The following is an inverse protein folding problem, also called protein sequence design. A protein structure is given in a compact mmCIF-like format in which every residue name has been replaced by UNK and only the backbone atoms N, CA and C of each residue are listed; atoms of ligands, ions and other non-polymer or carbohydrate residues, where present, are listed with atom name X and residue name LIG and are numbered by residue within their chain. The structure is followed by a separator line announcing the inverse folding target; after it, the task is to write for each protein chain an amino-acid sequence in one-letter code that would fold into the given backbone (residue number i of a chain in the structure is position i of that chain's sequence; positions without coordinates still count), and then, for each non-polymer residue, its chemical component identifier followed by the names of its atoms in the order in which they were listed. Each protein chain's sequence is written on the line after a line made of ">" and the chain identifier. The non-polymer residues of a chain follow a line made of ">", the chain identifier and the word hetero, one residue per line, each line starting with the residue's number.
data_IF_578652962336
#
_entry.id   IF_578652962336
#
_cell.length_a   1.000
_cell.length_b   1.000
_cell.length_c   1.000
_cell.angle_alpha   90.00
_cell.angle_beta   90.00
_cell.angle_gamma   90.00
#
_symmetry.space_group_name_H-M   'P 1'
#
loop_
_entity.id
_entity.type
_entity.pdbx_description
1 polymer ?
#
# COMPACT_ATOMS: atom_id res chain seq x y z
N UNK A 1 -20.73 -11.30 -7.41
CA UNK A 1 -19.86 -10.23 -6.96
C UNK A 1 -19.67 -10.15 -5.61
N UNK A 2 -18.39 -10.61 -5.32
CA UNK A 2 -17.43 -10.63 -4.78
C UNK A 2 -16.55 -9.77 -3.68
N UNK A 3 -16.70 -8.62 -3.79
CA UNK A 3 -15.44 -8.17 -3.03
C UNK A 3 -15.25 -8.48 -1.51
N UNK A 4 -14.58 -9.19 -1.41
CA UNK A 4 -14.01 -10.10 -0.30
C UNK A 4 -14.14 -9.11 1.03
N UNK A 5 -14.84 -8.55 1.59
CA UNK A 5 -14.71 -8.18 2.98
C UNK A 5 -14.30 -9.46 3.76
N UNK A 6 -12.74 -9.33 4.00
CA UNK A 6 -12.35 -10.30 5.11
C UNK A 6 -12.14 -9.58 5.93
N UNK A 7 -11.89 -9.86 7.18
CA UNK A 7 -11.11 -9.16 8.47
C UNK A 7 -9.81 -8.03 7.82
N UNK A 8 -9.08 -8.40 7.05
CA UNK A 8 -8.11 -8.22 7.00
C UNK A 8 -8.32 -6.50 5.96
N UNK A 9 -9.04 -6.80 4.74
CA UNK A 9 -9.26 -5.80 3.94
C UNK A 9 -10.23 -4.50 4.34
N UNK A 10 -11.17 -5.10 5.52
CA UNK A 10 -11.59 -3.63 6.29
C UNK A 10 -10.40 -3.50 7.24
N UNK A 11 -9.26 -3.77 7.50
CA UNK A 11 -8.25 -3.04 7.94
C UNK A 11 -7.42 -1.96 6.69
N UNK A 12 -6.80 -2.81 5.60
CA UNK A 12 -6.50 -1.93 4.69
C UNK A 12 -6.83 -2.30 3.23
N UNK A 13 -7.20 -1.16 2.73
CA UNK A 13 -7.96 -1.95 0.95
C UNK A 13 -6.77 -2.27 0.38
N UNK A 14 -5.32 -2.41 0.29
CA UNK A 14 -4.69 -3.03 0.10
C UNK A 14 -3.32 -3.86 0.46
N UNK A 15 -3.44 -5.17 1.08
CA UNK A 15 -2.55 -5.77 1.92
C UNK A 15 -1.48 -6.01 1.54
N UNK A 16 -1.38 -6.03 -0.26
CA UNK A 16 -0.15 -6.11 -0.82
C UNK A 16 0.63 -5.14 -0.77
N UNK A 17 0.33 -3.90 -1.20
CA UNK A 17 0.89 -2.84 -0.77
C UNK A 17 1.84 -2.50 0.43
N UNK A 18 0.44 -2.95 1.38
CA UNK A 18 1.67 -2.67 3.45
C UNK A 18 2.60 -3.82 2.82
N UNK A 19 2.81 -4.88 2.48
CA UNK A 19 3.27 -6.35 2.66
C UNK A 19 5.05 -5.48 1.81
N UNK A 20 4.79 -4.90 0.37
CA UNK A 20 5.48 -4.51 -0.46
C UNK A 20 6.70 -3.31 0.72
N UNK A 21 5.83 -2.25 1.21
CA UNK A 21 6.32 -1.51 1.82
C UNK A 21 7.11 -2.11 3.27
N UNK A 22 6.90 -2.95 3.94
CA UNK A 22 7.29 -3.65 5.24
C UNK A 22 8.65 -4.08 4.73
N UNK A 23 8.63 -5.03 2.96
CA UNK A 23 9.81 -5.51 2.58
C UNK A 23 10.56 -4.53 2.71
N UNK A 24 10.25 -3.71 1.87
CA UNK A 24 11.77 -2.15 1.32
C UNK A 24 12.34 -1.57 2.55
N UNK A 25 11.23 -1.75 3.68
CA UNK A 25 11.63 -1.20 5.12
C UNK A 25 13.08 -2.40 5.64
N UNK A 26 12.51 -3.53 5.53
CA UNK A 26 13.28 -4.63 5.65
C UNK A 26 14.85 -4.45 4.90
N UNK A 27 14.61 -4.31 4.01
CA UNK A 27 15.87 -4.03 3.18
C UNK A 27 16.89 -2.68 3.57
N UNK A 28 16.05 -1.80 4.29
CA UNK A 28 16.59 -0.62 4.27
C UNK A 28 17.41 -1.20 5.63
N UNK A 29 16.80 -1.84 6.45
CA UNK A 29 17.12 -1.99 7.95
C UNK A 29 18.35 -3.19 8.05
N UNK A 30 18.47 -3.84 6.82
CA UNK A 30 19.76 -4.63 6.67
C UNK A 30 20.88 -3.71 6.09
N UNK A 31 20.42 -2.80 4.71
CA UNK A 31 21.55 -2.30 4.31
C UNK A 31 22.46 -0.80 5.63
N UNK A 32 21.54 -0.36 6.64
CA UNK A 32 22.19 0.50 7.62
C UNK A 32 23.21 0.65 8.02
N UNK A 33 23.52 -1.00 8.70
CA UNK A 33 24.71 -1.57 9.21
C UNK A 33 26.05 -0.92 8.35
N UNK A 34 25.96 -0.67 6.87
CA UNK A 34 26.61 -0.58 5.81
C UNK A 34 27.44 0.66 5.95
N UNK A 35 29.00 0.97 5.52
CA UNK A 35 29.47 2.33 5.58
C UNK A 35 28.67 2.88 4.61
N UNK A 36 28.23 4.33 4.94
CA UNK A 36 26.83 5.79 4.22
C UNK A 36 25.77 4.62 3.99
N UNK A 37 25.67 3.32 4.59
CA UNK A 37 24.46 2.89 4.79
C UNK A 37 22.86 3.42 5.14
N UNK A 38 23.17 4.66 5.43
CA UNK A 38 21.77 5.80 5.24
C UNK A 38 21.37 6.17 4.38
N UNK A 39 22.34 6.13 3.20
CA UNK A 39 21.87 6.46 2.05
C UNK A 39 21.04 5.74 1.54
N UNK A 40 20.89 4.14 1.83
CA UNK A 40 19.87 3.26 1.28
C UNK A 40 18.59 3.96 1.48
N UNK A 41 18.10 4.51 2.30
CA UNK A 41 16.98 5.34 2.33
C UNK A 41 16.09 5.72 1.19
N UNK A 42 16.97 6.49 0.50
CA UNK A 42 16.16 6.63 -0.99
C UNK A 42 15.64 5.71 -1.48
N UNK A 43 15.99 4.26 -1.89
CA UNK A 43 15.16 3.42 -2.30
C UNK A 43 13.99 2.60 -1.79
N UNK A 44 13.50 2.80 -0.65
CA UNK A 44 12.31 2.54 -0.12
C UNK A 44 11.32 3.36 -0.01
N UNK A 45 11.64 4.31 -0.19
CA UNK A 45 11.21 6.01 0.03
C UNK A 45 10.75 6.66 -1.37
N UNK A 46 11.62 6.25 -2.57
CA UNK A 46 10.72 6.12 -3.67
C UNK A 46 9.85 5.00 -4.19
N UNK A 47 10.36 4.06 -3.96
CA UNK A 47 9.13 3.00 -4.38
C UNK A 47 7.87 3.27 -3.51
N UNK A 48 8.28 3.68 -2.41
CA UNK A 48 6.78 3.30 -1.58
C UNK A 48 5.77 5.11 -2.14
N UNK A 49 6.71 5.94 -2.90
CA UNK A 49 6.02 6.94 -3.50
C UNK A 49 5.49 6.69 -4.34
N UNK A 50 5.87 5.75 -5.45
CA UNK A 50 5.26 5.18 -6.58
C UNK A 50 4.06 4.27 -6.64
N UNK A 51 4.10 3.33 -5.14
CA UNK A 51 3.38 2.89 -5.19
C UNK A 51 2.11 3.36 -4.76
N UNK A 52 2.23 4.50 -3.96
CA UNK A 52 1.35 5.48 -2.99
C UNK A 52 0.83 6.42 -4.67
N UNK A 53 1.25 6.82 -5.40
CA UNK A 53 1.07 8.08 -6.49
C UNK A 53 0.80 7.30 -8.08
N UNK A 54 1.26 6.18 -7.99
CA UNK A 54 0.62 5.75 -9.57
C UNK A 54 0.54 4.05 -9.07
N UNK A 55 0.66 3.09 -8.84
CA UNK A 55 0.05 2.02 -8.82
C UNK A 55 -1.07 1.91 -8.10
N UNK A 56 -1.42 2.29 -7.12
CA UNK A 56 -3.02 1.96 -6.03
C UNK A 56 -3.26 2.96 -6.63
N UNK A 57 -3.70 4.09 -7.30
CA UNK A 57 -4.67 4.60 -7.50
C UNK A 57 -5.31 4.07 -9.27
N UNK A 58 -3.96 3.92 -10.27
CA UNK A 58 -4.15 3.07 -10.93
C UNK A 58 -5.25 1.81 -10.69
N UNK A 59 -5.02 0.72 -9.29
CA UNK A 59 -5.66 -0.22 -9.64
C UNK A 59 -6.95 0.15 -9.03
N UNK A 60 -7.50 1.01 -8.28
CA UNK A 60 -7.87 1.64 -7.61
C UNK A 60 -9.43 2.12 -9.56
N UNK A 61 -8.55 2.71 -9.97
CA UNK A 61 -9.60 3.17 -11.30
C UNK A 61 -9.77 1.77 -12.00
N UNK A 62 -9.07 1.08 -12.24
CA UNK A 62 -9.30 -0.23 -13.00
C UNK A 62 -10.53 -1.22 -12.16
N UNK A 63 -10.50 -1.28 -10.70
CA UNK A 63 -11.79 -1.42 -9.99
C UNK A 63 -12.95 -1.01 -10.13
N UNK A 64 -13.03 0.35 -10.16
CA UNK A 64 -13.78 1.12 -10.00
C UNK A 64 -14.63 0.87 -11.31
N UNK A 65 -14.29 0.76 -12.61
CA UNK A 65 -14.51 0.39 -14.15
C UNK A 65 -15.05 -1.30 -13.83
N UNK A 66 -14.15 -2.00 -13.26
CA UNK A 66 -15.03 -3.21 -13.13
C UNK A 66 -16.04 -3.85 -11.94
N UNK A 67 -16.28 -2.82 -11.27
CA UNK A 67 -17.47 -3.33 -10.13
C UNK A 67 -18.22 -1.76 -9.14
N UNK A 68 -19.40 -1.43 -10.03
CA UNK A 68 -19.79 -0.40 -9.95
C UNK A 68 -20.44 -0.11 -7.87
N UNK A 69 -20.20 -1.78 -7.17
CA UNK A 69 -20.24 -1.04 -5.63
C UNK A 69 -18.67 -0.72 -5.14
N UNK A 70 -17.66 -0.99 -5.84
CA UNK A 70 -16.56 -0.34 -5.62
C UNK A 70 -16.44 0.85 -4.63
N UNK A 71 -17.21 2.08 -5.62
CA UNK A 71 -17.11 3.55 -4.67
C UNK A 71 -17.18 3.23 -3.57
N UNK A 72 -18.56 2.71 -3.16
CA UNK A 72 -19.11 2.43 -1.92
C UNK A 72 -17.99 1.74 -0.78
N UNK A 73 -17.17 0.95 -1.40
CA UNK A 73 -16.13 0.01 -0.52
C UNK A 73 -15.27 1.25 -0.60
N UNK A 74 -15.02 2.04 -1.35
CA UNK A 74 -13.37 2.92 -1.43
C UNK A 74 -13.33 4.00 -0.30
N UNK A 75 -15.30 4.44 0.01
CA UNK A 75 -15.59 5.64 0.66
C UNK A 75 -14.83 4.89 2.58
N UNK A 76 -15.29 3.91 2.25
CA UNK A 76 -15.69 3.18 3.97
C UNK A 76 -13.54 2.63 4.28
N UNK A 77 -12.98 2.43 3.17
CA UNK A 77 -11.84 1.55 3.62
C UNK A 77 -10.09 2.61 3.14
N UNK A 78 -9.74 2.75 4.20
CA UNK A 78 -8.30 3.63 4.12
C UNK A 78 -7.26 2.95 3.39
N UNK A 79 -6.53 3.69 2.19
CA UNK A 79 -5.45 2.69 1.29
C UNK A 79 -4.58 2.02 1.72
N UNK A 80 -3.75 2.42 3.18
CA UNK A 80 -2.54 1.95 3.69
C UNK A 80 -2.61 1.99 4.87
N UNK A 81 -3.11 2.75 5.47
CA UNK A 81 -3.23 3.42 7.36
C UNK A 81 -4.71 2.80 7.60
N UNK A 82 -4.78 2.24 9.01
CA UNK A 82 -6.45 2.32 9.72
C UNK A 82 -6.50 3.55 10.04
N UNK A 83 -7.71 3.78 9.72
CA UNK A 83 -8.45 5.41 10.91
C UNK A 83 -8.09 5.25 12.17
N UNK A 84 -7.34 6.23 12.58
CA UNK A 84 -6.65 6.54 14.22
C UNK A 84 -8.59 7.10 14.58
N UNK A 85 -8.68 6.59 15.61
CA UNK A 85 -9.87 7.20 15.86
C UNK A 85 -9.91 8.14 17.10
#
# INVERSE_FOLDING_TARGET
>A
NLICNGKLRSFCRYPNALGEVIFWLSIYMLAIGSVNGYMSIYGPLVLIIILLKIVLPKEDTRLENKYNQFKDYKSSSWMLFPKLK
#
